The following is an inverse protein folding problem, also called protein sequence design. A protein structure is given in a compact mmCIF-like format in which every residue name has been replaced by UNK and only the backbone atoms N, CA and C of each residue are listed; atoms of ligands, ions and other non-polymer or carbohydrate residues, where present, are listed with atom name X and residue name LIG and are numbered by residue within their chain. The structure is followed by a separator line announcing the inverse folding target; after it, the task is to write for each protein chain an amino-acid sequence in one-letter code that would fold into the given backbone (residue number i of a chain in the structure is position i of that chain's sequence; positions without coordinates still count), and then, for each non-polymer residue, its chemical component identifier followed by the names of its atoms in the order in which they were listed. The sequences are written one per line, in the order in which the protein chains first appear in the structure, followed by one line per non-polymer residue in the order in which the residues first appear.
data_IF_859020560254
#
_entry.id   IF_859020560254
#
_cell.length_a   1.000
_cell.length_b   1.000
_cell.length_c   1.000
_cell.angle_alpha   90.00
_cell.angle_beta   90.00
_cell.angle_gamma   90.00
#
_symmetry.space_group_name_H-M   'P 1'
#
loop_
_entity.id
_entity.type
_entity.pdbx_description
1 polymer ?
#
# COMPACT_ATOMS: atom_id res chain seq x y z
N UNK A 1 -37.60 6.28 38.51
CA UNK A 1 -37.04 7.75 37.96
C UNK A 1 -35.36 7.94 38.47
N UNK A 2 -34.77 7.74 37.80
CA UNK A 2 -33.36 8.41 37.97
C UNK A 2 -32.64 9.44 36.73
N UNK A 3 -32.97 10.75 37.15
CA UNK A 3 -32.47 11.56 36.62
C UNK A 3 -30.96 11.68 35.95
N UNK A 4 -30.73 11.15 34.96
CA UNK A 4 -29.57 11.14 34.27
C UNK A 4 -28.94 12.16 33.49
N UNK A 5 -28.48 13.22 34.59
CA UNK A 5 -27.68 14.14 34.39
C UNK A 5 -26.52 14.27 32.70
N UNK A 6 -27.84 15.01 31.60
CA UNK A 6 -26.99 15.22 30.42
C UNK A 6 -25.52 15.76 30.81
N UNK A 7 -24.63 15.30 31.12
CA UNK A 7 -22.87 15.76 31.20
C UNK A 7 -22.62 17.21 29.98
N UNK A 8 -23.27 18.36 29.93
CA UNK A 8 -22.20 19.10 28.74
C UNK A 8 -20.95 19.07 28.77
N UNK A 9 -20.53 18.66 27.07
CA UNK A 9 -21.07 17.72 26.06
C UNK A 9 -19.54 17.15 25.85
N UNK A 10 -19.63 15.90 25.74
CA UNK A 10 -18.86 15.09 25.80
C UNK A 10 -18.67 15.14 24.05
N UNK A 11 -17.00 14.83 23.59
CA UNK A 11 -16.84 15.16 22.48
C UNK A 11 -16.83 13.46 21.62
N UNK A 12 -17.35 13.83 20.51
CA UNK A 12 -17.99 12.87 19.62
C UNK A 12 -17.01 12.26 18.32
N UNK A 13 -16.86 11.12 18.19
CA UNK A 13 -15.74 10.79 17.20
C UNK A 13 -16.68 9.74 16.32
N UNK A 14 -16.51 10.69 14.98
CA UNK A 14 -17.17 9.55 13.84
C UNK A 14 -16.13 8.47 13.42
N UNK A 15 -17.05 7.15 13.56
CA UNK A 15 -16.29 6.30 12.59
C UNK A 15 -16.73 5.88 11.00
N UNK A 16 -15.85 5.91 10.00
CA UNK A 16 -16.02 6.07 8.88
C UNK A 16 -15.30 4.64 8.26
N UNK A 17 -16.66 3.73 8.19
CA UNK A 17 -15.85 2.31 7.85
C UNK A 17 -16.07 1.57 9.16
N UNK A 18 -16.12 0.28 9.48
CA UNK A 18 -15.72 -0.45 10.91
C UNK A 18 -14.66 -0.70 11.48
N UNK A 19 -14.24 -0.18 12.73
CA UNK A 19 -13.12 -0.73 13.45
C UNK A 19 -12.63 -2.30 13.80
N UNK A 20 -11.65 -2.29 14.23
CA UNK A 20 -11.34 -3.85 14.72
C UNK A 20 -12.14 -4.22 15.95
N UNK A 21 -13.09 -5.31 15.88
CA UNK A 21 -13.77 -5.20 16.72
C UNK A 21 -13.69 -5.58 18.21
N UNK A 22 -12.40 -6.06 17.98
CA UNK A 22 -11.38 -6.66 19.56
C UNK A 22 -10.54 -5.65 20.19
N UNK A 23 -10.94 -4.33 19.78
CA UNK A 23 -9.57 -3.26 19.70
C UNK A 23 -9.80 -3.37 21.58
N UNK A 24 -8.56 -3.32 21.77
CA UNK A 24 -8.31 -2.97 23.43
C UNK A 24 -8.49 -1.41 23.58
N UNK A 25 -8.32 -0.52 23.24
CA UNK A 25 -8.10 0.86 23.15
C UNK A 25 -9.97 1.26 22.85
N UNK A 26 -10.82 0.40 21.58
CA UNK A 26 -12.04 0.71 21.70
C UNK A 26 -12.53 0.46 22.55
N UNK A 27 -12.72 -0.92 23.25
CA UNK A 27 -13.55 -1.55 24.28
C UNK A 27 -12.90 -1.11 25.92
N UNK A 28 -12.14 -0.35 25.85
CA UNK A 28 -11.94 0.56 27.51
C UNK A 28 -12.80 1.31 27.65
N UNK A 29 -12.75 1.35 29.32
CA UNK A 29 -13.64 1.96 30.07
C UNK A 29 -13.24 3.54 29.48
N UNK A 30 -12.22 4.14 29.64
CA UNK A 30 -11.21 5.44 28.86
C UNK A 30 -11.87 5.74 27.70
N UNK A 31 -11.85 5.20 26.68
CA UNK A 31 -12.92 5.71 24.95
C UNK A 31 -14.21 5.54 25.69
N UNK A 32 -15.07 4.28 25.81
CA UNK A 32 -16.02 4.58 26.39
C UNK A 32 -16.60 5.62 27.07
N UNK A 33 -16.18 5.90 28.22
CA UNK A 33 -16.37 7.15 28.75
C UNK A 33 -15.64 8.67 28.31
N UNK A 34 -15.12 8.55 27.50
CA UNK A 34 -14.89 9.85 27.02
C UNK A 34 -15.41 10.24 25.65
N UNK A 35 -15.65 9.37 24.98
CA UNK A 35 -16.23 10.00 23.56
C UNK A 35 -17.72 9.53 23.32
N UNK A 36 -18.37 10.27 22.70
CA UNK A 36 -19.75 9.66 22.08
C UNK A 36 -19.10 8.85 20.59
N UNK A 37 -19.87 8.51 20.35
CA UNK A 37 -19.77 7.12 19.33
C UNK A 37 -20.77 7.28 18.16
N UNK A 38 -20.01 7.68 16.81
CA UNK A 38 -21.62 7.58 15.51
C UNK A 38 -20.74 7.08 14.71
N UNK A 39 -21.88 5.76 14.07
CA UNK A 39 -21.30 5.54 12.69
C UNK A 39 -21.75 5.89 11.35
N UNK A 40 -20.77 6.08 10.39
CA UNK A 40 -21.43 7.00 9.34
C UNK A 40 -20.90 6.06 8.38
N UNK A 41 -22.06 5.37 7.30
CA UNK A 41 -22.13 4.38 6.56
C UNK A 41 -22.21 5.25 5.09
N UNK A 42 -21.24 5.83 4.82
CA UNK A 42 -20.63 6.22 3.75
C UNK A 42 -20.58 5.69 2.10
N UNK A 43 -22.10 6.09 1.84
CA UNK A 43 -22.11 5.91 0.08
C UNK A 43 -21.86 7.14 -0.85
N UNK A 44 -22.57 8.31 -0.44
CA UNK A 44 -22.32 9.51 -1.21
C UNK A 44 -22.12 10.88 -0.36
N UNK A 45 -21.67 11.58 -1.08
CA UNK A 45 -21.27 12.72 -0.86
C UNK A 45 -22.43 13.45 -0.36
N UNK A 46 -23.61 13.73 -0.97
CA UNK A 46 -24.82 14.42 -0.23
C UNK A 46 -25.23 13.06 0.80
N UNK A 47 -25.15 11.95 1.19
CA UNK A 47 -25.41 11.01 2.51
C UNK A 47 -24.51 12.06 3.48
N UNK A 48 -23.19 11.83 3.31
CA UNK A 48 -22.56 12.24 4.21
C UNK A 48 -22.79 13.54 4.56
N UNK A 49 -22.88 14.80 4.07
CA UNK A 49 -23.66 16.25 4.11
C UNK A 49 -24.75 16.09 5.34
N UNK A 50 -25.87 15.31 4.68
CA UNK A 50 -27.43 14.81 5.68
C UNK A 50 -27.54 13.95 6.99
N UNK A 51 -26.18 13.19 6.74
CA UNK A 51 -25.06 13.13 8.16
C UNK A 51 -25.23 13.67 9.17
N UNK A 52 -23.79 15.07 8.19
CA UNK A 52 -23.20 15.79 9.40
C UNK A 52 -24.30 16.91 10.25
N UNK A 53 -25.41 17.05 9.21
CA UNK A 53 -26.60 18.04 9.64
C UNK A 53 -27.53 17.45 10.88
N UNK A 54 -27.83 16.21 9.93
CA UNK A 54 -28.65 15.47 11.61
C UNK A 54 -27.75 15.35 12.64
N UNK A 55 -26.67 15.32 12.66
CA UNK A 55 -25.31 15.62 13.72
C UNK A 55 -24.52 16.50 14.12
N UNK A 56 -25.35 17.76 13.95
CA UNK A 56 -24.95 19.14 13.77
C UNK A 56 -24.21 19.75 15.79
N UNK A 57 -25.33 19.07 16.38
CA UNK A 57 -25.43 19.16 17.65
C UNK A 57 -24.59 18.69 18.68
N UNK A 58 -23.79 17.58 17.66
CA UNK A 58 -22.79 16.44 18.92
C UNK A 58 -21.43 17.04 19.16
N UNK A 59 -21.23 18.11 18.66
CA UNK A 59 -19.94 18.18 18.93
C UNK A 59 -19.09 17.32 18.57
N UNK A 60 -18.35 17.35 17.22
CA UNK A 60 -17.90 16.06 16.23
C UNK A 60 -16.27 16.29 16.20
N UNK A 61 -15.51 16.13 17.26
CA UNK A 61 -14.40 16.45 17.66
C UNK A 61 -13.12 15.86 17.19
N UNK A 62 -13.44 14.10 16.33
CA UNK A 62 -12.42 13.38 15.80
C UNK A 62 -13.22 12.70 14.80
N UNK A 63 -12.49 12.23 13.63
CA UNK A 63 -13.16 11.33 12.28
C UNK A 63 -12.02 10.01 12.46
N UNK A 64 -12.89 8.83 13.11
CA UNK A 64 -11.62 7.48 12.75
C UNK A 64 -12.17 7.03 10.89
N UNK A 65 -11.18 7.48 10.37
CA UNK A 65 -11.01 6.92 8.97
C UNK A 65 -10.85 5.53 8.57
N UNK A 66 -11.29 4.82 8.70
CA UNK A 66 -10.81 3.03 8.94
C UNK A 66 -10.55 2.73 6.99
N UNK A 67 -10.11 2.01 6.30
CA UNK A 67 -9.97 1.62 5.08
C UNK A 67 -11.79 0.97 4.37
N UNK A 68 -12.00 1.31 3.49
CA UNK A 68 -11.68 2.47 2.46
C UNK A 68 -12.87 3.86 2.75
N UNK A 69 -12.21 4.13 3.99
CA UNK A 69 -13.73 5.19 4.02
C UNK A 69 -13.00 7.02 3.10
N UNK A 70 -13.96 7.67 2.89
CA UNK A 70 -13.94 8.06 1.94
C UNK A 70 -13.36 8.20 0.43
N UNK A 71 -13.22 6.73 0.44
CA UNK A 71 -12.42 6.11 -1.35
C UNK A 71 -14.39 6.06 -2.26
N UNK A 72 -15.34 5.87 -1.82
CA UNK A 72 -16.61 6.08 -2.60
C UNK A 72 -16.96 7.57 -3.14
N UNK A 73 -16.56 8.42 -1.82
CA UNK A 73 -16.70 10.10 -2.81
C UNK A 73 -15.60 10.60 -3.42
N UNK A 74 -14.47 9.79 -3.78
CA UNK A 74 -13.37 10.30 -4.66
C UNK A 74 -12.51 11.16 -3.39
N UNK A 75 -12.47 10.76 -1.99
CA UNK A 75 -11.88 11.12 -0.80
C UNK A 75 -12.69 12.51 0.42
N UNK A 76 -11.62 13.12 0.33
CA UNK A 76 -11.61 14.35 1.63
C UNK A 76 -11.32 15.78 0.51
N UNK A 77 -11.93 16.01 -0.24
CA UNK A 77 -12.09 17.19 -0.99
C UNK A 77 -11.80 18.72 -0.49
N UNK A 78 -11.31 19.93 -1.24
CA UNK A 78 -11.57 20.84 -0.50
C UNK A 78 -13.41 20.91 -0.48
N UNK A 79 -13.87 20.95 -1.29
CA UNK A 79 -15.33 20.95 -1.45
C UNK A 79 -16.45 20.58 -0.56
N UNK A 80 -16.04 19.15 0.22
CA UNK A 80 -16.34 18.54 1.44
C UNK A 80 -15.81 19.30 2.58
N UNK A 81 -14.73 19.59 2.65
CA UNK A 81 -13.98 19.79 3.87
C UNK A 81 -14.59 21.96 3.97
N UNK A 82 -15.11 22.56 3.01
CA UNK A 82 -15.51 23.84 2.67
C UNK A 82 -16.69 23.73 2.88
N UNK A 83 -17.68 22.38 2.89
CA UNK A 83 -19.13 22.74 2.93
C UNK A 83 -19.30 23.11 4.59
N UNK A 84 -20.97 23.82 4.29
CA UNK A 84 -21.27 24.48 5.72
C UNK A 84 -21.70 23.28 6.79
N UNK A 85 -21.78 21.78 6.29
CA UNK A 85 -22.28 20.70 7.59
C UNK A 85 -20.66 20.15 7.76
N UNK A 86 -19.79 20.84 7.18
CA UNK A 86 -18.33 20.10 7.60
C UNK A 86 -18.20 20.98 9.23
N UNK A 87 -17.47 19.73 9.84
CA UNK A 87 -17.98 20.12 11.71
C UNK A 87 -16.42 21.02 11.76
N UNK A 88 -16.14 22.08 11.03
CA UNK A 88 -14.66 22.67 10.90
C UNK A 88 -14.11 22.95 12.30
N UNK A 89 -15.30 23.91 13.12
CA UNK A 89 -15.17 24.30 14.27
C UNK A 89 -14.67 23.72 15.36
N UNK A 90 -15.22 22.27 16.07
CA UNK A 90 -14.97 21.53 16.70
C UNK A 90 -13.98 20.64 16.45
N UNK A 91 -14.17 19.71 15.21
CA UNK A 91 -13.07 18.47 14.81
C UNK A 91 -11.71 19.29 14.46
N UNK A 92 -10.62 18.32 15.38
CA UNK A 92 -9.47 18.57 15.80
C UNK A 92 -8.49 17.56 15.11
N UNK A 93 -9.24 16.03 14.98
CA UNK A 93 -8.74 15.47 13.94
C UNK A 93 -9.01 14.31 13.41
N UNK A 94 -8.50 13.97 12.20
CA UNK A 94 -8.97 12.83 11.36
C UNK A 94 -7.45 11.80 11.33
N UNK A 95 -7.89 10.68 11.80
CA UNK A 95 -7.02 9.48 11.53
C UNK A 95 -7.12 8.78 10.71
N UNK A 96 -6.43 8.19 9.99
CA UNK A 96 -6.55 7.21 8.53
C UNK A 96 -5.76 5.88 9.32
N UNK A 97 -6.67 4.70 8.73
CA UNK A 97 -5.90 3.27 9.49
C UNK A 97 -5.29 3.02 7.90
N UNK A 98 -4.40 3.78 6.97
CA UNK A 98 -3.74 3.31 5.38
C UNK A 98 -2.46 4.71 6.00
N UNK A 99 -1.32 4.06 5.58
CA UNK A 99 -0.51 4.97 5.52
C UNK A 99 -0.58 5.99 4.07
N UNK A 100 -1.35 5.82 2.79
CA UNK A 100 -1.91 6.79 2.40
C UNK A 100 -2.72 7.89 2.10
N UNK A 101 -2.63 8.83 1.87
CA UNK A 101 -3.79 10.04 1.83
C UNK A 101 -3.53 10.67 0.18
N UNK A 102 -3.77 9.74 -0.55
CA UNK A 102 -4.11 10.42 -1.63
C UNK A 102 -5.87 10.58 -1.78
N UNK A 103 -6.44 11.93 -2.27
CA UNK A 103 -7.36 12.53 -2.17
C UNK A 103 -7.58 12.72 -1.25
N UNK A 104 -7.18 13.24 -0.43
CA UNK A 104 -7.48 14.45 0.94
C UNK A 104 -5.91 16.00 0.77
N UNK A 105 -7.25 16.69 0.77
CA UNK A 105 -6.81 17.81 0.49
C UNK A 105 -6.48 18.81 1.71
N UNK A 106 -5.36 18.79 2.02
CA UNK A 106 -4.03 19.09 2.90
C UNK A 106 -4.09 20.13 3.55
N UNK A 107 -4.22 21.37 2.16
CA UNK A 107 -4.34 22.79 2.65
C UNK A 107 -5.71 23.47 3.26
N UNK A 108 -6.76 22.48 2.60
CA UNK A 108 -7.97 22.97 3.04
C UNK A 108 -8.08 22.69 4.55
N UNK A 109 -7.63 21.48 5.18
CA UNK A 109 -7.31 20.53 6.50
C UNK A 109 -6.31 22.12 7.41
N UNK A 110 -5.42 22.36 6.81
CA UNK A 110 -4.55 23.22 7.38
C UNK A 110 -5.27 24.75 7.44
N UNK A 111 -5.75 24.96 6.77
CA UNK A 111 -6.70 26.25 6.70
C UNK A 111 -7.89 26.18 7.80
N UNK A 112 -8.29 25.16 8.59
CA UNK A 112 -9.33 24.68 9.36
C UNK A 112 -8.93 24.60 10.73
N UNK A 113 -7.17 24.54 10.89
CA UNK A 113 -6.63 23.43 11.65
C UNK A 113 -7.11 22.08 12.32
N UNK A 114 -7.04 21.38 11.37
CA UNK A 114 -7.54 19.76 11.39
C UNK A 114 -6.64 19.30 11.16
N UNK A 115 -6.01 18.72 12.32
CA UNK A 115 -4.57 17.52 11.52
C UNK A 115 -5.72 16.37 11.21
N UNK A 116 -4.41 15.75 10.60
CA UNK A 116 -4.65 14.09 9.86
C UNK A 116 -3.03 13.39 10.29
N UNK A 117 -3.86 12.52 10.69
CA UNK A 117 -2.98 11.37 11.06
C UNK A 117 -2.74 10.04 10.31
N UNK A 118 -1.72 9.77 10.11
CA UNK A 118 -1.95 8.23 9.20
C UNK A 118 -0.70 7.48 10.16
N UNK A 119 -0.87 5.99 9.71
CA UNK A 119 0.47 5.37 10.54
C UNK A 119 1.39 5.38 9.93
N UNK A 120 2.64 5.23 10.79
CA UNK A 120 4.29 4.87 9.87
C UNK A 120 4.48 4.05 10.62
N UNK A 121 5.19 2.58 10.35
CA UNK A 121 5.69 1.46 10.92
C UNK A 121 7.13 1.39 11.10
N UNK A 122 7.79 2.63 10.81
CA UNK A 122 8.90 2.78 10.86
C UNK A 122 10.08 3.85 11.48
N UNK A 123 8.79 4.11 12.53
CA UNK A 123 9.63 5.38 13.58
C UNK A 123 9.27 4.84 15.25
N UNK A 124 10.09 4.26 15.86
CA UNK A 124 10.49 4.34 16.80
C UNK A 124 9.98 5.10 17.80
N UNK A 125 8.59 5.01 17.81
CA UNK A 125 7.53 5.14 18.97
C UNK A 125 7.74 3.73 20.19
N UNK A 126 7.42 4.55 21.80
CA UNK A 126 6.73 3.74 22.83
C UNK A 126 5.84 3.19 22.42
N UNK A 127 5.77 1.96 21.56
CA UNK A 127 4.45 1.32 20.87
C UNK A 127 3.61 1.20 22.01
N UNK A 128 2.75 0.66 21.65
CA UNK A 128 1.56 -0.09 22.71
C UNK A 128 2.27 -0.95 22.70
N UNK A 129 2.42 -1.84 24.01
CA UNK A 129 2.98 -2.87 24.49
C UNK A 129 2.47 -3.92 23.43
N UNK A 130 3.62 -4.94 22.86
CA UNK A 130 2.74 -5.78 21.65
C UNK A 130 2.98 -5.44 20.14
N UNK A 131 3.04 -3.98 19.71
CA UNK A 131 3.28 -3.84 18.26
C UNK A 131 4.74 -4.09 17.55
N UNK A 132 4.60 -5.05 16.77
CA UNK A 132 5.77 -5.09 15.78
C UNK A 132 6.20 -3.78 15.06
N UNK A 133 7.59 -3.55 15.14
CA UNK A 133 8.31 -2.36 14.21
C UNK A 133 7.98 -2.76 12.87
N UNK A 134 7.63 -2.26 12.02
CA UNK A 134 7.45 -2.59 10.17
C UNK A 134 7.12 -3.27 9.68
N UNK A 135 5.71 -4.05 10.63
CA UNK A 135 4.60 -5.00 9.74
C UNK A 135 3.90 -4.46 8.66
N UNK A 136 4.08 -3.65 8.31
CA UNK A 136 3.65 -3.21 7.40
C UNK A 136 4.01 -3.37 6.13
N UNK A 137 5.53 -2.99 6.47
CA UNK A 137 6.86 -3.18 5.36
C UNK A 137 6.70 -4.58 4.85
N UNK A 138 7.36 -4.96 6.34
CA UNK A 138 7.55 -6.72 5.94
C UNK A 138 6.00 -7.32 5.42
N UNK A 139 4.49 -7.48 5.77
CA UNK A 139 3.59 -7.64 4.60
C UNK A 139 3.50 -7.37 3.65
N UNK A 140 3.26 -6.23 2.73
CA UNK A 140 4.36 -5.96 1.74
C UNK A 140 5.38 -6.32 0.70
N UNK A 141 6.45 -6.56 1.76
CA UNK A 141 7.38 -7.02 1.10
C UNK A 141 6.87 -8.91 0.84
N UNK A 142 6.15 -9.49 1.73
CA UNK A 142 5.64 -10.65 1.28
C UNK A 142 4.97 -10.68 0.28
N UNK A 143 3.88 -9.98 0.06
CA UNK A 143 3.28 -9.66 -1.08
C UNK A 143 4.05 -9.42 -2.43
N UNK A 144 5.38 -8.21 -2.25
CA UNK A 144 6.05 -8.52 -3.50
C UNK A 144 7.15 -9.71 -3.67
N UNK A 145 7.58 -10.32 -3.09
CA UNK A 145 7.92 -11.46 -2.96
C UNK A 145 7.15 -13.13 -3.59
N UNK A 146 6.07 -12.82 -3.29
CA UNK A 146 5.15 -13.89 -4.41
C UNK A 146 4.93 -13.41 -5.64
N UNK A 147 4.73 -12.20 -6.07
CA UNK A 147 5.15 -12.05 -7.36
C UNK A 147 6.15 -11.70 -7.73
N UNK A 148 7.37 -11.98 -7.51
CA UNK A 148 9.03 -11.97 -7.50
C UNK A 148 8.50 -14.01 -8.14
N UNK A 149 8.39 -14.52 -7.28
CA UNK A 149 8.57 -15.80 -7.49
C UNK A 149 7.65 -16.04 -9.05
N UNK A 150 6.17 -15.23 -8.62
CA UNK A 150 5.68 -15.51 -9.80
C UNK A 150 6.40 -15.17 -11.13
N UNK A 151 6.82 -14.03 -11.28
CA UNK A 151 8.00 -13.89 -12.77
C UNK A 151 8.71 -15.34 -12.61
N UNK A 152 9.92 -15.58 -11.72
CA UNK A 152 10.50 -16.91 -12.04
C UNK A 152 10.40 -18.12 -12.26
N UNK A 153 9.03 -18.57 -11.30
CA UNK A 153 8.56 -19.85 -11.25
C UNK A 153 7.17 -20.06 -12.18
N UNK A 154 5.88 -18.91 -12.14
CA UNK A 154 4.99 -18.81 -12.80
C UNK A 154 3.99 -20.12 -12.12
N UNK A 155 4.23 -19.83 -11.04
CA UNK A 155 3.53 -20.80 -9.66
C UNK A 155 1.66 -21.04 -10.14
N UNK A 156 1.05 -19.18 -10.42
CA UNK A 156 -0.14 -19.12 -10.26
C UNK A 156 -0.42 -19.68 -11.63
N UNK A 157 0.16 -19.87 -12.95
CA UNK A 157 -0.33 -20.41 -14.02
C UNK A 157 -0.49 -21.57 -14.09
N UNK A 158 1.07 -22.09 -13.39
CA UNK A 158 0.77 -23.61 -13.70
C UNK A 158 -0.64 -24.30 -12.69
N UNK A 159 -0.49 -23.73 -11.55
CA UNK A 159 -2.11 -24.37 -10.60
C UNK A 159 -3.38 -23.90 -11.35
N UNK A 160 -3.57 -22.98 -12.01
CA UNK A 160 -4.41 -22.65 -13.28
C UNK A 160 -4.80 -24.03 -14.05
N UNK A 161 -3.60 -24.12 -14.18
CA UNK A 161 -3.37 -25.35 -15.49
C UNK A 161 -3.86 -26.74 -14.73
N UNK A 162 -2.97 -27.09 -13.36
CA UNK A 162 -3.24 -28.24 -12.72
C UNK A 162 -4.87 -28.20 -12.41
N UNK A 163 -5.68 -27.63 -12.33
CA UNK A 163 -6.92 -27.44 -11.61
C UNK A 163 -7.90 -27.60 -13.07
N UNK A 164 -7.30 -26.54 -14.16
CA UNK A 164 -8.59 -27.07 -15.28
C UNK A 164 -8.29 -28.83 -16.06
N UNK A 165 -6.97 -29.06 -15.72
CA UNK A 165 -6.85 -30.52 -16.41
C UNK A 165 -6.66 -31.65 -15.89
N UNK A 166 -6.87 -31.47 -13.57
CA UNK A 166 -7.16 -32.44 -13.26
C UNK A 166 -5.78 -33.27 -13.45
N UNK A 167 -4.88 -33.26 -14.06
CA UNK A 167 -3.72 -33.72 -14.42
C UNK A 167 -2.26 -32.94 -14.29
N UNK A 168 -1.08 -33.94 -13.53
CA UNK A 168 -0.21 -32.88 -13.16
C UNK A 168 1.16 -33.50 -14.60
N UNK A 169 0.56 -33.65 -15.33
CA UNK A 169 1.18 -33.99 -16.51
C UNK A 169 1.06 -33.55 -17.76
N UNK A 170 -0.57 -33.25 -18.41
CA UNK A 170 -1.07 -32.99 -18.86
C UNK A 170 -0.91 -31.33 -18.58
N UNK A 171 -1.18 -30.73 -17.03
CA UNK A 171 -0.87 -29.33 -16.70
C UNK A 171 1.02 -28.99 -17.29
N UNK A 172 1.77 -29.34 -17.39
CA UNK A 172 3.37 -29.56 -17.73
C UNK A 172 3.14 -29.30 -19.23
N UNK A 173 2.55 -30.04 -19.79
CA UNK A 173 2.68 -30.35 -21.42
C UNK A 173 1.91 -29.10 -21.97
N UNK A 174 0.91 -28.68 -21.28
CA UNK A 174 -0.13 -27.61 -22.05
C UNK A 174 0.74 -26.30 -21.64
N UNK A 175 0.98 -26.30 -20.56
CA UNK A 175 2.23 -25.12 -20.05
C UNK A 175 3.48 -24.86 -20.85
N UNK A 176 3.96 -26.07 -21.52
CA UNK A 176 5.27 -26.24 -22.09
C UNK A 176 4.80 -25.51 -23.62
N UNK A 177 3.21 -25.71 -24.00
CA UNK A 177 2.93 -25.36 -25.39
C UNK A 177 3.31 -26.45 -26.35
N UNK A 178 3.76 -27.68 -26.23
CA UNK A 178 4.58 -28.88 -26.61
C UNK A 178 3.86 -30.02 -26.56
N UNK A 179 3.84 -31.09 -27.30
CA UNK A 179 3.69 -32.49 -27.22
C UNK A 179 4.26 -33.22 -26.65
N UNK A 180 3.92 -34.10 -25.86
CA UNK A 180 5.25 -35.35 -25.22
C UNK A 180 5.61 -34.57 -23.61
N UNK A 181 6.75 -35.11 -22.98
CA UNK A 181 7.39 -34.66 -21.60
C UNK A 181 7.76 -33.54 -21.61
N UNK A 182 7.16 -32.82 -20.81
CA UNK A 182 7.55 -31.68 -20.46
C UNK A 182 8.22 -31.33 -18.72
N UNK A 183 9.22 -31.18 -18.39
CA UNK A 183 9.78 -31.39 -16.59
C UNK A 183 8.92 -29.92 -15.99
N UNK A 184 8.66 -28.64 -16.70
CA UNK A 184 8.75 -27.44 -16.15
C UNK A 184 9.64 -26.32 -15.93
N UNK A 185 10.42 -26.66 -17.34
CA UNK A 185 11.62 -25.61 -17.24
C UNK A 185 11.33 -24.67 -18.18
N UNK A 186 10.05 -24.50 -18.81
CA UNK A 186 9.12 -23.73 -20.00
C UNK A 186 8.27 -23.35 -19.68
N UNK A 187 7.48 -22.12 -20.02
CA UNK A 187 5.96 -21.85 -20.23
C UNK A 187 6.04 -21.18 -21.68
N UNK A 188 5.43 -21.92 -22.72
CA UNK A 188 6.04 -21.54 -23.99
C UNK A 188 7.30 -21.68 -24.41
N UNK A 189 7.30 -20.16 -24.96
CA UNK A 189 9.12 -19.83 -25.17
C UNK A 189 9.48 -19.40 -23.95
N UNK A 190 9.11 -19.22 -22.68
CA UNK A 190 9.99 -18.59 -21.98
C UNK A 190 10.67 -19.54 -20.98
N UNK A 191 11.36 -19.23 -20.52
CA UNK A 191 12.93 -19.87 -19.38
C UNK A 191 12.13 -19.78 -18.02
N UNK A 192 11.93 -20.39 -17.51
CA UNK A 192 11.46 -20.88 -16.45
C UNK A 192 13.08 -20.99 -15.43
N UNK A 193 13.67 -20.04 -14.48
CA UNK A 193 14.61 -20.05 -13.48
C UNK A 193 14.44 -20.25 -12.42
N UNK A 194 15.42 -19.83 -11.56
CA UNK A 194 15.37 -20.16 -10.46
C UNK A 194 16.01 -18.00 -10.11
N UNK A 195 15.68 -17.75 -8.90
CA UNK A 195 15.82 -16.40 -8.31
C UNK A 195 17.39 -16.49 -7.94
N UNK A 196 18.06 -17.68 -7.41
CA UNK A 196 19.08 -17.74 -6.80
C UNK A 196 20.76 -17.37 -8.09
N UNK A 197 21.21 -16.33 -7.33
CA UNK A 197 22.09 -15.09 -8.43
C UNK A 197 21.85 -14.28 -9.06
N UNK A 198 20.39 -14.02 -9.19
CA UNK A 198 19.88 -13.23 -9.82
C UNK A 198 20.00 -12.04 -9.12
N UNK A 199 19.98 -10.61 -9.82
CA UNK A 199 20.01 -9.37 -9.19
C UNK A 199 18.64 -8.80 -9.42
N UNK A 200 18.55 -7.97 -8.82
CA UNK A 200 17.17 -7.51 -8.46
C UNK A 200 17.62 -5.60 -8.44
N UNK A 201 16.82 -4.95 -8.92
CA UNK A 201 16.80 -4.01 -8.39
C UNK A 201 15.78 -3.06 -7.48
N UNK A 202 15.95 -2.55 -6.34
CA UNK A 202 14.68 -2.05 -5.90
C UNK A 202 14.87 -0.75 -5.74
N UNK A 203 13.58 0.01 -6.35
CA UNK A 203 13.22 1.55 -6.93
C UNK A 203 12.56 1.71 -5.58
N UNK A 204 13.23 2.29 -4.36
CA UNK A 204 13.12 3.03 -3.01
C UNK A 204 13.10 2.22 -2.23
N UNK A 205 14.25 2.47 -1.63
CA UNK A 205 14.57 1.38 -0.54
C UNK A 205 14.17 2.38 0.99
N UNK A 206 12.68 2.49 1.26
CA UNK A 206 12.21 2.91 3.01
C UNK A 206 11.80 1.39 3.10
N UNK A 207 11.13 1.42 4.37
CA UNK A 207 10.42 0.11 5.38
C UNK A 207 10.33 -1.33 4.15
N UNK A 208 9.57 -1.30 3.63
CA UNK A 208 9.26 -2.07 2.31
C UNK A 208 10.16 -2.35 1.54
N UNK A 209 10.92 -1.41 1.13
CA UNK A 209 12.30 -1.66 0.53
C UNK A 209 13.19 -2.81 0.54
N UNK A 210 13.67 -2.47 2.42
CA UNK A 210 14.12 -2.70 2.74
C UNK A 210 14.30 -4.32 3.50
N UNK A 211 12.68 -4.73 4.14
CA UNK A 211 12.48 -5.56 4.08
C UNK A 211 12.17 -6.67 2.98
N UNK A 212 11.98 -6.14 2.03
CA UNK A 212 12.20 -6.77 0.41
C UNK A 212 13.57 -7.56 0.46
N UNK A 213 14.25 -6.54 0.77
CA UNK A 213 15.86 -6.64 -0.18
C UNK A 213 16.12 -8.23 1.05
N UNK A 214 16.51 -7.84 2.09
CA UNK A 214 16.41 -8.70 3.44
C UNK A 214 15.80 -10.50 2.64
N UNK A 215 14.31 -10.13 2.51
CA UNK A 215 13.79 -11.71 2.07
C UNK A 215 14.27 -12.00 0.91
N UNK A 216 14.86 -11.51 -0.33
CA UNK A 216 15.78 -11.35 -1.74
C UNK A 216 16.22 -12.02 -1.14
N UNK A 217 17.28 -11.19 -0.35
CA UNK A 217 19.20 -11.89 -0.35
C UNK A 217 19.05 -13.24 0.30
N UNK A 218 18.52 -13.48 1.66
CA UNK A 218 18.50 -14.32 2.69
C UNK A 218 17.86 -15.34 2.33
N UNK A 219 16.72 -15.40 1.80
CA UNK A 219 15.81 -16.24 1.55
C UNK A 219 15.99 -17.01 0.22
N UNK A 220 16.03 -15.87 -0.98
CA UNK A 220 16.12 -16.12 -2.46
C UNK A 220 17.81 -16.27 -2.63
N UNK A 221 18.51 -16.17 -2.07
CA UNK A 221 19.81 -15.92 -2.29
C UNK A 221 19.58 -14.69 -4.21
N UNK A 222 19.39 -13.74 -4.25
CA UNK A 222 19.42 -12.85 -4.88
C UNK A 222 20.56 -11.57 -4.41
N UNK A 223 21.24 -11.02 -5.49
CA UNK A 223 21.85 -9.76 -5.43
C UNK A 223 21.14 -8.76 -5.33
N UNK A 224 21.56 -7.97 -4.85
CA UNK A 224 20.46 -6.43 -4.13
C UNK A 224 21.23 -5.25 -4.83
N UNK A 225 20.61 -4.49 -5.63
CA UNK A 225 21.01 -3.25 -5.80
C UNK A 225 19.49 -2.26 -5.60
N UNK A 226 20.28 -0.86 -5.13
CA UNK A 226 18.24 0.28 -5.04
C UNK A 226 18.76 0.97 -5.19
N UNK A 227 17.78 1.85 -5.27
CA UNK A 227 17.64 2.82 -5.66
C UNK A 227 17.16 4.28 -4.28
N UNK A 228 17.58 5.30 -4.01
CA UNK A 228 16.93 6.25 -3.04
C UNK A 228 17.55 7.63 -3.52
N UNK A 229 17.21 8.66 -2.34
CA UNK A 229 17.79 10.37 -3.17
C UNK A 229 19.00 10.04 -2.35
N UNK A 230 19.64 9.16 -1.34
CA UNK A 230 21.15 9.30 -1.19
C UNK A 230 21.20 8.01 -0.65
N UNK A 231 22.51 7.49 -0.68
CA UNK A 231 23.03 6.30 0.12
C UNK A 231 22.44 6.33 1.19
N UNK A 232 21.98 5.11 1.52
CA UNK A 232 21.24 4.62 3.16
C UNK A 232 22.24 4.18 3.95
N UNK A 233 22.97 5.01 4.88
CA UNK A 233 23.26 4.85 5.92
C UNK A 233 23.83 3.81 6.61
N UNK A 234 22.26 3.09 7.16
CA UNK A 234 22.25 2.51 8.19
C UNK A 234 22.22 0.87 7.76
N UNK A 235 22.66 1.02 6.09
CA UNK A 235 23.25 -0.63 5.56
C UNK A 235 24.42 -0.75 5.80
N UNK A 236 24.45 -1.79 6.94
CA UNK A 236 25.73 -2.25 7.17
C UNK A 236 26.56 -2.96 5.77
N UNK A 237 27.70 -2.59 5.96
CA UNK A 237 28.94 -3.56 4.79
C UNK A 237 28.37 -4.83 4.59
N UNK A 238 28.47 -5.65 5.41
CA UNK A 238 27.67 -6.93 5.75
C UNK A 238 26.76 -7.52 4.68
N UNK A 239 25.33 -6.96 4.36
CA UNK A 239 24.55 -6.63 3.43
C UNK A 239 25.03 -6.71 1.52
N UNK A 240 26.07 -5.91 1.41
CA UNK A 240 26.62 -5.55 0.56
C UNK A 240 25.63 -5.31 -0.68
N UNK A 241 24.52 -4.50 -0.29
CA UNK A 241 23.62 -4.11 -1.19
C UNK A 241 24.20 -2.86 -2.11
N UNK A 242 24.13 -2.54 -3.55
CA UNK A 242 24.75 -1.72 -4.21
C UNK A 242 23.77 -0.28 -4.58
N UNK A 243 23.79 0.62 -4.28
CA UNK A 243 23.31 2.01 -4.23
C UNK A 243 23.80 2.75 -5.68
N UNK A 244 22.94 3.25 -6.58
CA UNK A 244 21.70 3.47 -7.66
C UNK A 244 21.65 4.86 -7.60
N UNK A 245 22.03 5.94 -7.47
CA UNK A 245 20.77 7.06 -7.83
C UNK A 245 19.99 7.13 -9.20
N UNK A 246 18.69 7.59 -8.63
CA UNK A 246 17.64 7.66 -9.71
C UNK A 246 17.80 8.74 -10.48
N UNK A 247 19.25 8.82 -11.27
CA UNK A 247 18.97 10.10 -12.34
C UNK A 247 19.65 9.06 -13.29
N UNK A 248 19.96 10.00 -14.71
CA UNK A 248 20.29 9.34 -16.10
C UNK A 248 21.44 8.07 -16.20
N UNK A 249 22.26 8.31 -14.77
CA UNK A 249 23.54 7.54 -14.97
C UNK A 249 22.67 5.55 -14.54
N UNK A 250 21.25 5.66 -13.99
CA UNK A 250 21.03 4.52 -13.92
C UNK A 250 20.73 3.34 -15.39
N UNK A 251 20.30 4.18 -16.33
CA UNK A 251 20.00 4.17 -17.63
C UNK A 251 21.08 2.74 -17.86
N UNK A 252 21.98 3.16 -17.78
CA UNK A 252 23.49 2.87 -17.97
C UNK A 252 23.75 0.66 -17.59
N UNK A 253 23.19 1.00 -16.60
CA UNK A 253 23.08 -0.35 -15.33
C UNK A 253 21.79 -1.28 -15.42
N UNK A 254 20.86 -0.39 -16.38
CA UNK A 254 19.10 -1.22 -16.08
C UNK A 254 19.26 -2.70 -16.75
N UNK A 255 20.56 -2.73 -17.62
CA UNK A 255 19.86 -4.41 -18.80
C UNK A 255 20.92 -5.51 -17.49
N UNK A 256 21.20 -5.16 -16.46
CA UNK A 256 22.05 -6.42 -16.24
C UNK A 256 20.89 -6.87 -15.06
N UNK A 257 19.76 -6.64 -14.34
CA UNK A 257 18.30 -6.83 -13.68
C UNK A 257 17.65 -7.80 -14.38
N UNK A 258 17.39 -9.10 -13.61
CA UNK A 258 16.28 -10.25 -13.88
C UNK A 258 15.02 -9.20 -13.43
N UNK A 259 14.91 -8.60 -12.58
CA UNK A 259 13.74 -8.04 -11.49
C UNK A 259 14.24 -7.00 -11.42
N UNK A 260 12.99 -5.80 -11.32
CA UNK A 260 12.48 -4.62 -10.85
C UNK A 260 11.62 -4.49 -10.22
N UNK A 261 11.63 -3.78 -9.04
CA UNK A 261 10.69 -3.82 -7.80
C UNK A 261 10.40 -2.70 -7.44
N UNK A 262 8.93 -1.84 -7.60
CA UNK A 262 9.17 -0.49 -7.52
C UNK A 262 8.34 -0.35 -5.66
N UNK A 263 8.35 0.04 -5.04
CA UNK A 263 8.03 0.45 -3.37
C UNK A 263 8.41 2.17 -3.90
N UNK A 264 8.22 2.88 -4.48
CA UNK A 264 8.48 4.54 -4.20
C UNK A 264 7.30 4.71 -4.32
N UNK A 265 6.91 6.02 -3.58
CA UNK A 265 5.53 6.84 -3.50
C UNK A 265 5.13 7.19 -4.83
N UNK A 266 4.30 7.52 -5.09
CA UNK A 266 3.72 8.14 -6.51
C UNK A 266 3.08 9.98 -6.32
N UNK A 267 4.08 10.09 -7.04
CA UNK A 267 4.45 11.77 -6.54
C UNK A 267 4.64 12.38 -8.09
N UNK A 268 4.65 13.95 -8.45
CA UNK A 268 4.71 13.96 -9.70
C UNK A 268 5.87 13.95 -10.28
N UNK A 269 7.14 13.97 -9.60
CA UNK A 269 8.77 13.14 -9.83
C UNK A 269 8.68 11.59 -10.38
N UNK A 270 8.02 10.92 -9.26
CA UNK A 270 7.90 9.57 -10.07
C UNK A 270 6.77 9.14 -11.21
N UNK A 271 6.02 9.79 -11.30
CA UNK A 271 4.70 9.56 -12.16
C UNK A 271 5.76 9.10 -13.79
N UNK A 272 4.95 8.04 -14.26
CA UNK A 272 5.64 7.55 -15.56
C UNK A 272 6.93 7.41 -15.21
N UNK A 273 7.43 6.98 -14.28
CA UNK A 273 9.26 6.47 -14.23
C UNK A 273 9.39 5.62 -15.25
N UNK A 274 8.76 4.81 -15.76
CA UNK A 274 8.67 3.61 -15.69
C UNK A 274 7.63 3.67 -17.32
N UNK A 275 8.46 4.44 -17.92
CA UNK A 275 8.17 4.71 -19.65
C UNK A 275 8.93 3.84 -20.29
N UNK A 276 8.52 4.13 -22.08
CA UNK A 276 9.36 3.33 -22.81
C UNK A 276 10.47 3.42 -23.27
N UNK A 277 11.39 4.37 -22.72
CA UNK A 277 13.02 5.04 -22.34
C UNK A 277 13.37 4.04 -21.34
N UNK A 278 12.54 4.24 -20.36
CA UNK A 278 13.44 2.88 -18.99
C UNK A 278 13.25 1.83 -19.26
N UNK A 279 11.99 1.03 -20.08
CA UNK A 279 12.15 -0.12 -20.28
C UNK A 279 13.02 -0.66 -21.36
N UNK A 280 13.10 0.10 -22.28
CA UNK A 280 13.91 -0.31 -23.51
C UNK A 280 15.69 -0.23 -23.17
N UNK A 281 15.94 0.11 -21.71
CA UNK A 281 17.38 0.17 -21.46
C UNK A 281 17.28 -1.24 -20.78
N UNK A 282 15.96 -1.94 -20.39
CA UNK A 282 16.29 -2.98 -19.03
C UNK A 282 16.95 -4.00 -20.29
N UNK A 283 17.08 -5.30 -19.20
CA UNK A 283 16.94 -6.87 -19.91
C UNK A 283 16.18 -6.65 -20.80
N UNK A 284 15.97 -7.35 -21.52
CA UNK A 284 15.14 -8.57 -22.10
C UNK A 284 13.95 -9.62 -21.13
N UNK A 285 13.08 -9.63 -21.21
CA UNK A 285 12.58 -10.98 -20.18
C UNK A 285 12.72 -10.39 -19.51
N UNK A 286 12.46 -9.24 -18.61
CA UNK A 286 11.95 -8.12 -17.46
C UNK A 286 11.18 -9.10 -16.44
N UNK A 287 11.31 -9.56 -15.23
CA UNK A 287 10.25 -9.19 -14.28
C UNK A 287 10.25 -8.10 -13.63
N UNK A 288 8.70 -7.19 -13.74
CA UNK A 288 8.52 -5.99 -13.26
C UNK A 288 7.62 -6.08 -12.15
N UNK A 289 7.48 -5.76 -10.83
CA UNK A 289 7.00 -5.76 -9.77
C UNK A 289 6.58 -4.07 -9.24
N UNK A 290 4.98 -3.98 -8.81
CA UNK A 290 5.01 -2.70 -8.76
C UNK A 290 3.87 -2.92 -7.30
N UNK A 291 4.71 -2.40 -6.28
CA UNK A 291 3.84 -2.16 -4.69
C UNK A 291 3.56 -0.91 -4.69
N UNK A 292 4.22 0.27 -5.08
CA UNK A 292 4.33 1.52 -4.99
C UNK A 292 2.57 2.44 -5.31
N UNK A 293 2.76 2.58 -6.38
CA UNK A 293 1.59 3.34 -7.10
C UNK A 293 1.65 3.37 -8.75
N UNK A 294 0.13 2.83 -9.14
CA UNK A 294 -0.08 2.29 -10.13
C UNK A 294 0.23 3.82 -11.14
N UNK A 295 0.36 5.45 -10.98
CA UNK A 295 1.14 6.37 -11.86
C UNK A 295 2.38 6.05 -12.03
N UNK A 296 2.99 5.20 -11.54
CA UNK A 296 4.74 4.89 -11.91
C UNK A 296 4.91 4.33 -12.94
N UNK A 297 3.75 3.60 -13.60
CA UNK A 297 4.02 3.22 -14.86
C UNK A 297 2.93 3.78 -15.24
N UNK A 298 3.46 3.86 -16.69
CA UNK A 298 3.50 4.47 -18.29
C UNK A 298 2.79 3.28 -18.97
N UNK A 299 1.25 3.15 -18.99
CA UNK A 299 0.26 2.05 -19.10
C UNK A 299 0.41 1.53 -20.95
N UNK A 300 1.07 2.34 -21.93
CA UNK A 300 0.91 2.54 -22.88
C UNK A 300 2.23 1.60 -23.30
N UNK A 301 3.21 2.07 -22.52
CA UNK A 301 4.79 1.45 -22.35
C UNK A 301 4.80 -0.14 -22.47
N UNK A 302 4.14 -0.06 -20.68
CA UNK A 302 4.00 -1.35 -20.17
C UNK A 302 3.62 -2.55 -20.66
N UNK A 303 2.13 -2.16 -21.67
CA UNK A 303 1.20 -3.15 -22.56
C UNK A 303 2.11 -3.29 -23.43
N UNK A 304 2.82 -2.49 -24.32
CA UNK A 304 3.71 -2.51 -25.57
C UNK A 304 4.61 -3.24 -25.03
N UNK A 305 5.53 -3.44 -24.24
CA UNK A 305 6.72 -4.23 -23.67
C UNK A 305 6.25 -5.49 -23.16
N UNK A 306 4.97 -5.87 -22.69
CA UNK A 306 4.49 -7.41 -22.57
C UNK A 306 4.52 -8.05 -23.42
N UNK A 307 3.39 -6.99 -24.93
CA UNK A 307 3.35 -7.19 -26.52
C UNK A 307 4.91 -8.09 -26.72
N UNK A 308 5.86 -6.65 -26.26
CA UNK A 308 7.07 -7.13 -27.30
C UNK A 308 8.20 -8.62 -26.82
N UNK A 309 7.35 -9.31 -25.61
CA UNK A 309 7.79 -10.11 -24.98
C UNK A 309 9.28 -9.37 -24.30
N UNK A 310 9.09 -7.89 -23.94
CA UNK A 310 10.43 -7.56 -23.33
C UNK A 310 10.30 -7.74 -22.16
N UNK A 311 9.28 -7.26 -20.93
CA UNK A 311 8.52 -7.56 -20.10
C UNK A 311 8.29 -9.49 -19.71
N UNK A 312 9.00 -10.41 -19.22
CA UNK A 312 8.59 -11.76 -18.88
C UNK A 312 7.34 -11.63 -18.30
N UNK A 313 7.23 -11.04 -17.09
CA UNK A 313 6.48 -10.96 -15.91
C UNK A 313 5.98 -9.34 -15.59
N UNK A 314 4.95 -9.25 -15.35
CA UNK A 314 4.72 -7.78 -14.40
C UNK A 314 3.41 -8.24 -13.24
N UNK A 315 4.02 -8.18 -11.69
CA UNK A 315 3.15 -8.50 -10.75
C UNK A 315 2.60 -6.46 -10.32
N UNK A 316 1.69 -6.96 -10.02
CA UNK A 316 0.92 -5.18 -9.81
C UNK A 316 0.31 -5.58 -8.78
N UNK A 317 0.26 -4.82 -7.80
CA UNK A 317 -1.04 -4.46 -6.53
C UNK A 317 -1.93 -3.08 -6.48
N UNK A 318 -1.40 -2.43 -6.93
CA UNK A 318 -1.43 -1.25 -7.75
C UNK A 318 -1.87 -0.83 -8.87
N UNK A 319 -3.13 -0.03 -9.51
CA UNK A 319 -3.16 1.02 -10.53
C UNK A 319 -3.51 1.47 -10.86
N UNK A 320 -3.18 2.49 -12.31
CA UNK A 320 -2.99 3.74 -12.46
C UNK A 320 -4.43 3.94 -12.09
N UNK A 321 -5.38 3.44 -12.78
CA UNK A 321 -6.59 3.98 -12.51
C UNK A 321 -8.03 3.57 -11.06
N UNK A 322 -7.33 3.26 -10.12
CA UNK A 322 -7.71 2.51 -9.13
C UNK A 322 -9.04 2.93 -8.79
N UNK A 323 -10.24 2.20 -8.56
CA UNK A 323 -10.22 1.26 -8.03
C UNK A 323 -10.06 -0.15 -9.30
N UNK A 324 -10.03 0.54 -10.99
CA UNK A 324 -10.37 -0.03 -12.08
C UNK A 324 -9.00 -0.64 -12.73
N UNK A 325 -9.26 -2.02 -13.15
CA UNK A 325 -7.57 -2.33 -13.19
C UNK A 325 -8.02 -2.30 -15.12
N UNK A 326 -6.45 -2.23 -15.57
CA UNK A 326 -6.93 -1.89 -17.26
C UNK A 326 -6.53 -2.93 -17.90
N UNK A 327 -7.62 -3.36 -18.56
CA UNK A 327 -8.30 -4.50 -19.47
C UNK A 327 -6.51 -5.54 -20.13
N UNK A 328 -5.89 -4.30 -20.71
CA UNK A 328 -4.52 -4.91 -21.43
C UNK A 328 -3.84 -5.53 -20.33
N UNK A 329 -4.03 -5.05 -19.44
CA UNK A 329 -3.23 -5.68 -17.89
C UNK A 329 -3.95 -7.14 -17.56
N UNK A 330 -4.95 -6.88 -17.44
CA UNK A 330 -5.97 -8.39 -17.35
C UNK A 330 -5.50 -9.44 -18.53
N UNK A 331 -5.83 -8.97 -19.37
CA UNK A 331 -5.89 -10.03 -20.63
C UNK A 331 -3.91 -11.20 -20.73
N UNK A 332 -3.57 -10.40 -20.20
CA UNK A 332 -2.16 -11.29 -20.03
C UNK A 332 -1.96 -12.34 -18.94
N UNK A 333 -2.69 -13.02 -18.78
CA UNK A 333 -2.73 -14.25 -17.73
C UNK A 333 -1.60 -14.95 -17.21
N UNK A 334 -0.65 -15.10 -18.75
CA UNK A 334 0.67 -16.06 -18.20
C UNK A 334 1.31 -15.06 -17.60
N UNK A 335 1.63 -13.92 -18.16
CA UNK A 335 3.04 -13.23 -18.01
C UNK A 335 2.28 -11.70 -16.61
N UNK A 336 1.09 -12.15 -16.27
CA UNK A 336 0.78 -11.21 -14.68
C UNK A 336 0.03 -11.69 -13.56
N UNK A 337 0.49 -11.30 -12.92
CA UNK A 337 -0.10 -11.82 -11.88
C UNK A 337 -0.66 -10.69 -10.56
N UNK A 338 -1.66 -10.59 -10.27
CA UNK A 338 -2.80 -9.05 -10.41
C UNK A 338 -2.91 -9.30 -8.67
N UNK A 339 -3.13 -8.43 -8.02
CA UNK A 339 -4.02 -8.54 -6.84
C UNK A 339 -4.49 -6.99 -6.23
N UNK A 340 -5.73 -6.82 -5.53
CA UNK A 340 -6.13 -6.07 -5.68
C UNK A 340 -6.18 -5.41 -4.12
N UNK A 341 -4.72 -4.47 -4.47
CA UNK A 341 -4.33 -3.72 -3.29
C UNK A 341 -4.13 -4.35 -2.00
N UNK A 342 -3.67 -5.98 -1.96
CA UNK A 342 -3.55 -6.89 -0.85
C UNK A 342 -2.31 -6.79 -0.21
N UNK A 343 -1.37 -5.36 -0.29
CA UNK A 343 0.15 -5.75 0.30
C UNK A 343 0.47 -6.01 1.63
N UNK A 344 -0.68 -4.79 2.30
CA UNK A 344 -0.91 -4.58 3.93
C UNK A 344 -2.02 -5.60 4.32
N UNK A 345 -2.76 -6.46 3.25
CA UNK A 345 -4.01 -6.94 3.95
C UNK A 345 -4.04 -7.86 4.94
N UNK A 346 -3.25 -7.82 5.93
CA UNK A 346 -3.19 -8.80 6.89
C UNK A 346 -4.02 -8.78 8.36
N UNK A 347 -4.67 -9.78 8.96
CA UNK A 347 -5.02 -9.34 10.49
C UNK A 347 -4.26 -8.17 11.30
N UNK A 348 -3.13 -8.63 11.12
CA UNK A 348 -2.50 -8.16 12.49
C UNK A 348 -1.96 -6.44 11.99
N UNK A 349 -2.08 -6.05 10.64
CA UNK A 349 -1.74 -4.93 10.12
C UNK A 349 -3.46 -4.25 10.25
N UNK A 350 -4.52 -4.82 10.67
CA UNK A 350 -5.76 -4.41 10.15
C UNK A 350 -6.07 -4.19 12.42
N UNK A 351 -5.89 -4.92 12.44
CA UNK A 351 -5.56 -4.65 13.77
C UNK A 351 -4.78 -3.86 14.65
N UNK A 352 -3.36 -3.51 13.97
CA UNK A 352 -2.36 -2.47 14.49
C UNK A 352 -2.62 -1.45 14.14
N UNK A 353 -3.06 -1.31 12.80
CA UNK A 353 -3.75 0.15 12.45
C UNK A 353 -4.76 0.91 12.98
N UNK A 354 -5.86 -0.24 13.57
CA UNK A 354 -7.03 0.47 14.83
C UNK A 354 -6.45 0.91 15.72
N UNK A 355 -5.33 0.25 16.51
CA UNK A 355 -5.00 0.25 17.43
C UNK A 355 -4.33 1.70 17.61
N UNK A 356 -3.45 2.04 16.72
CA UNK A 356 -2.55 3.07 16.52
C UNK A 356 -3.35 4.49 16.41
N UNK A 357 -4.76 4.52 15.35
CA UNK A 357 -5.71 5.14 15.41
C UNK A 357 -6.15 6.20 16.29
N UNK A 358 -6.64 4.83 17.40
CA UNK A 358 -7.90 4.89 18.66
C UNK A 358 -6.61 5.76 19.30
N UNK A 359 -5.07 5.09 19.69
CA UNK A 359 -4.65 6.15 20.58
C UNK A 359 -4.45 7.33 20.16
N UNK A 360 -4.20 7.72 18.98
CA UNK A 360 -3.87 9.31 18.21
C UNK A 360 -5.07 9.67 18.23
N UNK A 361 -6.35 9.47 18.60
CA UNK A 361 -7.62 10.41 18.82
C UNK A 361 -7.30 10.31 20.40
N UNK A 362 -6.97 9.01 21.09
CA UNK A 362 -7.21 9.86 23.02
C UNK A 362 -6.28 10.93 22.99
N UNK A 363 -5.07 11.10 22.82
CA UNK A 363 -3.81 11.90 22.80
C UNK A 363 -4.01 13.06 22.23
N UNK A 364 -4.66 13.40 21.27
CA UNK A 364 -5.41 14.64 20.49
C UNK A 364 -5.91 15.04 21.62
N UNK A 365 -7.04 14.26 22.13
CA UNK A 365 -8.18 14.68 22.80
C UNK A 365 -7.55 14.88 24.59
N UNK A 366 -6.25 14.36 24.97
CA UNK A 366 -5.93 14.39 26.32
C UNK A 366 -5.16 16.11 26.57
N UNK A 367 -4.75 16.40 24.96
CA UNK A 367 -3.63 17.63 25.05
C UNK A 367 -2.63 17.06 25.11
N UNK A 368 -2.29 16.27 24.94
CA UNK A 368 -0.84 15.10 25.10
C UNK A 368 -0.29 15.40 23.89
N UNK A 369 -0.64 15.72 22.98
CA UNK A 369 0.17 16.12 21.30
C UNK A 369 1.13 17.05 21.56
N UNK A 370 1.67 16.13 21.33
CA UNK A 370 3.60 17.02 21.32
C UNK A 370 3.16 17.97 20.29
N UNK A 371 3.80 19.44 20.93
CA UNK A 371 3.92 20.48 20.35
C UNK A 371 5.06 20.32 19.29
N UNK A 372 5.34 19.36 18.90
CA UNK A 372 6.20 18.89 17.91
C UNK A 372 5.84 17.29 17.34
N UNK A 373 4.68 17.29 16.95
CA UNK A 373 4.23 15.98 16.40
C UNK A 373 4.61 15.91 15.23
N UNK A 374 5.72 15.02 15.08
CA UNK A 374 6.49 14.21 13.97
C UNK A 374 5.47 13.43 12.81
N UNK A 375 3.86 12.96 13.16
CA UNK A 375 3.22 12.50 12.37
C UNK A 375 1.69 13.23 12.47
N UNK A 376 1.72 14.27 12.39
CA UNK A 376 0.83 15.00 11.65
C UNK A 376 1.51 15.53 10.64
N UNK A 377 0.73 15.45 9.50
CA UNK A 377 1.02 15.98 8.33
C UNK A 377 0.58 17.21 7.82
N UNK A 378 0.11 17.58 8.94
CA UNK A 378 -0.17 19.35 9.05
C UNK A 378 0.60 19.90 10.29
N UNK A 379 1.52 20.28 10.39
CA UNK A 379 1.95 21.72 10.69
C UNK A 379 0.89 22.86 10.38
#
# INVERSE_FOLDING_TARGET
MFDTFAVAGKPTVIFVADPCETSVILNSNVFKEKFNILRCHLDTKEGFFSFLEEHENKKISAIYAGFPAFVKIGGMTRDIIEHKSFPKKDLKCIVLCSRGYNGWDLDALREHNIRLYNYQDDQNEELIDDLQLHQVGNDVADCALWHILEGFRKFSYGQKLARETGNTLIARTKAAEKNGFAFGHQVGSMSIESPRGKKCLILGLGSIGKQLAYKLQYGLGMEIHYCKRSKDATISQSENWEFHSLDKTIYAKLHQFHAIVITLPGTPQTKHLINEKFLHYCKSELILINLGRGIILDLEAVSDALTKGQIKHLGVDVFYNEPQIDQNIQSFDKLTSITPHLGSATKDVFEQSCELALARILQVMSGEAAAEDRFSRVV
#
